data_IF_037019203752
#
_entry.id   IF_037019203752
#
_cell.length_a   1.000
_cell.length_b   1.000
_cell.length_c   1.000
_cell.angle_alpha   90.00
_cell.angle_beta   90.00
_cell.angle_gamma   90.00
#
_symmetry.space_group_name_H-M   'P 1'
#
loop_
_entity.id
_entity.type
_entity.pdbx_description
1 polymer ?
#
# COMPACT_ATOMS: atom_id res chain seq x y z
N UNK A 1 -9.33 8.85 -29.76
CA UNK A 1 -8.20 8.27 -29.69
C UNK A 1 -7.02 8.14 -28.36
N UNK A 2 -6.62 9.74 -28.72
CA UNK A 2 -5.25 9.72 -27.80
C UNK A 2 -6.00 10.07 -26.43
N UNK A 3 -7.16 10.42 -25.98
CA UNK A 3 -7.48 10.76 -24.90
C UNK A 3 -7.37 9.23 -24.02
N UNK A 4 -8.02 8.32 -24.70
CA UNK A 4 -8.50 6.77 -24.31
C UNK A 4 -6.44 6.35 -24.05
N UNK A 5 -5.51 6.50 -24.79
CA UNK A 5 -3.80 6.15 -24.73
C UNK A 5 -3.87 6.71 -23.36
N UNK A 6 -4.31 7.70 -22.73
CA UNK A 6 -3.66 8.32 -21.28
C UNK A 6 -4.29 7.66 -20.43
N UNK A 7 -5.62 7.56 -20.15
CA UNK A 7 -6.57 6.53 -19.39
C UNK A 7 -5.48 5.08 -18.94
N UNK A 8 -5.00 4.23 -20.03
CA UNK A 8 -4.62 3.05 -19.74
C UNK A 8 -3.21 3.27 -19.20
N UNK A 9 -2.29 4.53 -18.94
CA UNK A 9 -1.05 4.54 -19.08
C UNK A 9 -1.43 5.66 -17.20
N UNK A 10 -2.53 6.40 -17.02
CA UNK A 10 -2.84 7.13 -15.51
C UNK A 10 -3.09 5.21 -14.64
N UNK A 11 -4.22 4.25 -15.50
CA UNK A 11 -4.11 3.20 -14.41
C UNK A 11 -3.14 3.06 -14.09
N UNK A 12 -1.98 2.39 -15.19
CA UNK A 12 -0.37 1.45 -15.08
C UNK A 12 -0.06 2.57 -14.09
N UNK A 13 0.14 4.13 -13.88
CA UNK A 13 0.67 4.66 -12.75
C UNK A 13 0.26 4.01 -11.70
N UNK A 14 -0.63 4.23 -10.96
CA UNK A 14 -1.71 3.55 -9.61
C UNK A 14 -1.00 2.19 -9.92
N UNK A 15 -1.01 1.01 -10.26
CA UNK A 15 -0.93 -0.12 -10.33
C UNK A 15 0.58 0.00 -10.16
N UNK A 16 1.72 0.57 -10.41
CA UNK A 16 2.85 0.70 -10.29
C UNK A 16 3.29 1.52 -9.27
N UNK A 17 2.77 2.13 -9.06
CA UNK A 17 2.79 3.44 -7.33
C UNK A 17 2.89 2.18 -6.23
N UNK A 18 1.83 1.96 -6.28
CA UNK A 18 1.51 0.83 -4.92
C UNK A 18 2.57 -0.02 -4.97
N UNK A 19 2.92 -0.81 -6.16
CA UNK A 19 3.91 -1.79 -5.54
C UNK A 19 5.42 -1.31 -5.59
N UNK A 20 5.42 -0.08 -6.05
CA UNK A 20 6.75 0.46 -5.40
C UNK A 20 6.86 1.23 -4.05
N UNK A 21 5.70 1.83 -3.44
CA UNK A 21 5.27 1.72 -1.96
C UNK A 21 5.46 0.34 -1.26
N UNK A 22 5.32 -0.76 -1.47
CA UNK A 22 5.39 -1.82 -0.82
C UNK A 22 6.70 -2.46 -0.92
N UNK A 23 7.01 -2.52 -1.72
CA UNK A 23 8.33 -3.31 -2.43
C UNK A 23 9.18 -2.67 -1.58
N UNK A 24 9.75 -1.13 -1.87
CA UNK A 24 10.41 0.13 -1.80
C UNK A 24 10.18 0.24 -0.33
N UNK A 25 9.57 0.04 0.71
CA UNK A 25 8.72 0.85 2.09
C UNK A 25 8.57 2.28 1.54
N UNK A 26 7.93 2.80 0.63
CA UNK A 26 8.18 4.73 0.67
C UNK A 26 6.67 5.02 0.66
N UNK A 27 6.73 6.98 1.49
CA UNK A 27 5.37 7.03 1.32
C UNK A 27 4.56 7.00 0.27
N UNK A 28 2.93 6.66 0.31
CA UNK A 28 1.97 7.13 -1.04
C UNK A 28 2.37 8.15 -1.66
N UNK A 29 1.68 9.28 -0.66
CA UNK A 29 1.70 10.74 -0.30
C UNK A 29 3.52 11.49 -0.73
N UNK A 30 3.59 12.64 -1.56
CA UNK A 30 4.42 13.45 -1.69
C UNK A 30 5.64 12.79 -2.19
N UNK A 31 5.17 11.28 -2.62
CA UNK A 31 6.71 10.69 -3.61
C UNK A 31 6.87 10.71 -4.65
N UNK A 32 6.04 10.72 -5.55
CA UNK A 32 5.74 10.90 -7.31
C UNK A 32 6.68 12.14 -7.41
N UNK A 33 7.59 12.20 -7.90
CA UNK A 33 8.46 13.60 -7.96
C UNK A 33 7.89 13.65 -10.03
N UNK A 34 7.37 13.05 -10.23
CA UNK A 34 7.23 13.27 -12.09
C UNK A 34 6.66 12.47 -12.67
N UNK A 35 5.75 12.53 -13.91
CA UNK A 35 4.91 11.72 -14.50
C UNK A 35 5.20 12.06 -16.37
N UNK A 36 5.87 11.37 -16.75
CA UNK A 36 5.94 11.79 -18.35
C UNK A 36 5.26 10.52 -19.34
N UNK A 37 4.44 10.82 -20.00
CA UNK A 37 3.87 10.58 -20.76
C UNK A 37 4.17 10.34 -22.03
N UNK A 38 4.41 9.56 -23.18
CA UNK A 38 4.62 9.44 -24.69
C UNK A 38 4.00 8.71 -25.36
N UNK A 39 4.11 8.10 -26.37
CA UNK A 39 3.34 8.05 -27.16
C UNK A 39 3.44 6.36 -27.08
N UNK A 40 1.67 5.94 -27.65
CA UNK A 40 2.05 4.25 -27.88
C UNK A 40 1.98 3.55 -26.36
N UNK A 41 1.49 4.49 -25.56
CA UNK A 41 1.08 3.58 -24.41
C UNK A 41 2.25 3.77 -23.32
N UNK A 42 3.62 4.27 -23.21
CA UNK A 42 4.28 4.49 -22.71
C UNK A 42 4.83 5.27 -22.00
N UNK A 43 4.93 5.10 -20.57
CA UNK A 43 4.95 6.15 -19.66
C UNK A 43 6.36 6.25 -18.68
N UNK A 44 7.03 7.63 -17.74
CA UNK A 44 7.80 7.12 -16.94
C UNK A 44 7.34 7.80 -15.91
N UNK A 45 7.85 6.84 -14.98
CA UNK A 45 7.17 7.57 -13.42
C UNK A 45 8.36 7.55 -12.69
N UNK A 46 8.59 8.76 -12.09
CA UNK A 46 10.11 8.70 -11.11
C UNK A 46 9.34 9.14 -9.76
N UNK A 47 9.75 8.35 -8.65
CA UNK A 47 9.68 8.60 -7.72
C UNK A 47 10.75 8.71 -6.56
N UNK A 48 10.91 9.74 -5.61
CA UNK A 48 11.58 10.50 -4.51
C UNK A 48 11.48 9.30 -3.46
N UNK A 49 12.37 9.33 -2.47
CA UNK A 49 12.77 8.89 -1.44
C UNK A 49 13.45 7.67 -1.07
N UNK A 50 14.23 7.39 -1.97
CA UNK A 50 14.58 6.08 -2.67
C UNK A 50 16.26 6.68 -2.05
N UNK A 51 16.97 5.83 -0.80
CA UNK A 51 18.25 6.41 -0.08
C UNK A 51 19.01 5.36 -0.81
N UNK A 52 19.09 4.08 -1.49
CA UNK A 52 20.02 3.59 -2.01
C UNK A 52 19.41 2.84 -3.02
N UNK A 53 20.02 2.43 -4.29
CA UNK A 53 19.47 1.26 -5.62
C UNK A 53 18.87 0.25 -4.84
N UNK A 54 17.76 0.04 -4.89
CA UNK A 54 17.31 -1.17 -5.11
C UNK A 54 17.58 -2.38 -5.52
N UNK A 55 17.87 -3.46 -5.17
CA UNK A 55 18.58 -4.96 -5.57
C UNK A 55 17.51 -5.87 -6.63
N UNK A 56 18.24 -6.34 -7.29
CA UNK A 56 17.64 -7.17 -8.52
C UNK A 56 16.53 -7.66 -7.75
N UNK A 57 16.34 -8.83 -6.64
CA UNK A 57 15.27 -9.31 -6.19
C UNK A 57 13.82 -7.95 -5.69
N UNK A 58 14.56 -6.86 -5.34
CA UNK A 58 13.45 -5.98 -5.51
C UNK A 58 12.79 -5.61 -6.55
N UNK A 59 13.62 -5.48 -7.59
CA UNK A 59 12.97 -5.19 -8.72
C UNK A 59 12.09 -6.06 -9.64
N UNK A 60 12.66 -7.36 -9.37
CA UNK A 60 11.88 -8.52 -9.90
C UNK A 60 10.34 -8.55 -9.05
N UNK A 61 10.35 -8.21 -7.77
CA UNK A 61 9.32 -8.59 -6.64
C UNK A 61 8.20 -6.89 -7.12
N UNK A 62 9.05 -6.03 -7.23
CA UNK A 62 7.86 -5.27 -7.90
C UNK A 62 6.85 -5.17 -9.32
N UNK A 63 8.02 -5.96 -10.42
CA UNK A 63 7.90 -6.52 -11.66
C UNK A 63 6.25 -7.51 -11.09
N UNK A 64 6.64 -8.35 -10.00
CA UNK A 64 5.79 -9.37 -10.06
C UNK A 64 3.97 -8.79 -9.37
N UNK A 65 4.28 -7.55 -8.80
CA UNK A 65 3.27 -7.89 -7.56
C UNK A 65 2.59 -6.63 -8.72
N UNK A 66 2.99 -6.48 -9.61
CA UNK A 66 1.95 -5.37 -10.75
C UNK A 66 1.35 -6.32 -11.68
N UNK A 67 2.32 -7.84 -12.27
CA UNK A 67 1.24 -8.93 -12.66
C UNK A 67 0.34 -8.98 -11.77
N UNK A 68 0.42 -9.54 -10.49
CA UNK A 68 -0.33 -9.68 -9.59
C UNK A 68 -1.37 -9.17 -9.36
N UNK A 69 -1.28 -7.50 -9.31
CA UNK A 69 -2.78 -6.53 -9.00
C UNK A 69 -3.11 -6.53 -10.68
N UNK A 70 -2.82 -6.76 -11.50
CA UNK A 70 -3.76 -6.74 -12.99
C UNK A 70 -4.78 -8.19 -13.00
N UNK A 71 -3.74 -9.72 -12.76
CA UNK A 71 -4.14 -10.50 -12.62
C UNK A 71 -5.37 -10.06 -11.36
N UNK A 72 -5.81 -9.94 -10.38
CA UNK A 72 -6.85 -9.43 -9.42
C UNK A 72 -7.86 -9.38 -9.79
N UNK A 73 -8.15 -8.19 -10.98
CA UNK A 73 -9.19 -7.78 -11.55
C UNK A 73 -9.62 -6.62 -10.44
N UNK A 74 -8.70 -6.36 -9.98
CA UNK A 74 -9.20 -5.19 -8.81
C UNK A 74 -9.79 -3.71 -9.87
N UNK A 75 -10.94 -3.49 -8.68
CA UNK A 75 -12.01 -2.17 -9.01
C UNK A 75 -10.59 -0.87 -8.56
N UNK A 76 -11.38 -0.08 -10.07
CA UNK A 76 -11.07 1.09 -9.27
C UNK A 76 -12.04 2.24 -8.68
N UNK A 77 -11.76 3.20 -8.08
CA UNK A 77 -12.89 3.98 -7.19
C UNK A 77 -12.33 6.10 -7.79
N UNK A 78 -13.34 6.56 -8.20
CA UNK A 78 -12.91 7.73 -8.87
C UNK A 78 -14.25 8.73 -7.99
N UNK A 79 -13.62 9.19 -6.81
CA UNK A 79 -14.20 10.19 -6.17
C UNK A 79 -14.30 11.56 -6.75
N UNK A 80 -14.91 12.23 -6.86
CA UNK A 80 -15.59 13.72 -7.52
C UNK A 80 -15.57 14.26 -5.84
N UNK A 81 -14.82 14.96 -5.21
CA UNK A 81 -14.69 15.48 -3.99
C UNK A 81 -14.44 16.84 -3.51
N UNK A 82 -14.99 17.56 -2.36
CA UNK A 82 -14.11 18.85 -2.50
C UNK A 82 -12.94 18.76 -1.72
N UNK A 83 -11.75 19.48 -2.30
CA UNK A 83 -10.65 19.33 -1.92
C UNK A 83 -10.48 19.51 -0.25
N UNK A 84 -11.23 20.65 0.43
CA UNK A 84 -10.84 20.90 1.61
C UNK A 84 -11.24 19.59 2.52
N UNK A 85 -12.09 18.85 2.06
CA UNK A 85 -12.96 17.76 3.00
C UNK A 85 -11.92 16.53 3.06
N UNK A 86 -11.24 16.34 1.80
CA UNK A 86 -10.36 15.26 1.18
C UNK A 86 -8.91 15.41 1.93
N UNK A 87 -8.50 17.06 1.90
CA UNK A 87 -7.41 17.23 2.84
C UNK A 87 -7.45 16.74 4.45
N UNK A 88 -8.90 17.02 4.79
CA UNK A 88 -8.99 16.34 6.19
C UNK A 88 -9.46 14.64 6.68
N UNK A 89 -9.57 14.44 5.04
CA UNK A 89 -10.10 12.76 5.35
C UNK A 89 -8.64 11.94 5.08
N UNK A 90 -7.84 12.28 3.97
CA UNK A 90 -6.99 11.15 3.62
C UNK A 90 -5.72 12.42 3.47
N UNK A 91 -5.40 13.55 3.76
CA UNK A 91 -4.05 14.06 3.91
C UNK A 91 -3.48 14.13 2.74
N UNK A 92 -2.32 13.95 3.05
CA UNK A 92 -0.64 14.03 2.18
C UNK A 92 -0.63 12.99 1.29
N UNK A 93 -1.33 11.75 1.76
CA UNK A 93 -1.48 10.51 1.09
C UNK A 93 -2.29 10.43 -0.65
N UNK A 94 -2.72 11.53 -0.82
CA UNK A 94 -3.69 11.96 -2.42
C UNK A 94 -2.76 12.87 -3.15
N UNK A 95 -1.92 13.01 -2.66
CA UNK A 95 -0.32 14.26 -3.25
C UNK A 95 0.29 13.57 -4.08
N UNK A 96 0.58 13.86 -5.18
CA UNK A 96 2.07 14.36 -5.80
C UNK A 96 3.19 15.20 -4.52
N UNK A 97 4.37 14.85 -5.28
CA UNK A 97 5.22 16.33 -4.37
C UNK A 97 5.14 17.09 -5.09
N UNK A 98 4.70 17.49 -6.54
CA UNK A 98 4.61 18.98 -6.61
C UNK A 98 2.98 19.60 -6.23
N UNK A 99 2.02 18.44 -5.63
CA UNK A 99 0.72 18.99 -5.17
C UNK A 99 -0.23 19.71 -6.15
N UNK A 100 -0.96 20.20 -5.93
CA UNK A 100 -2.32 20.78 -6.55
C UNK A 100 -2.02 22.56 -5.97
N UNK A 101 -2.42 23.39 -7.39
CA UNK A 101 -2.78 24.24 -7.78
C UNK A 101 -3.79 25.20 -6.91
N UNK A 102 -3.63 26.19 -5.90
CA UNK A 102 -4.57 26.78 -4.75
C UNK A 102 -6.27 26.94 -5.16
N UNK A 103 -6.22 27.21 -6.43
CA UNK A 103 -7.32 27.96 -6.86
C UNK A 103 -8.17 26.29 -7.40
N UNK A 104 -7.48 25.43 -7.83
CA UNK A 104 -8.36 24.03 -7.42
C UNK A 104 -9.22 23.61 -5.75
N UNK A 105 -10.75 23.57 -5.87
CA UNK A 105 -11.47 23.82 -5.33
C UNK A 105 -12.23 21.86 -5.00
N UNK A 106 -12.23 21.36 -6.38
CA UNK A 106 -12.56 20.03 -6.42
C UNK A 106 -12.18 19.50 -6.99
N UNK A 107 -11.50 17.99 -6.79
CA UNK A 107 -10.81 17.06 -6.91
C UNK A 107 -11.35 15.59 -7.88
N UNK A 108 -10.52 15.01 -8.16
CA UNK A 108 -10.76 14.01 -9.11
C UNK A 108 -9.83 13.21 -7.56
N UNK A 109 -10.28 11.87 -6.81
CA UNK A 109 -9.62 11.16 -6.45
C UNK A 109 -9.63 9.36 -6.76
N UNK A 110 -8.44 9.31 -7.42
CA UNK A 110 -8.46 7.88 -7.65
C UNK A 110 -7.82 6.93 -6.83
N UNK A 111 -8.55 6.01 -6.49
CA UNK A 111 -7.82 4.85 -5.06
C UNK A 111 -8.37 3.33 -5.94
N UNK A 112 -7.24 2.68 -5.96
CA UNK A 112 -6.87 1.49 -5.50
C UNK A 112 -6.91 0.85 -4.60
N UNK A 113 -8.10 -0.06 -3.81
CA UNK A 113 -8.51 0.01 -2.59
C UNK A 113 -7.04 -1.22 -1.91
N UNK A 114 -6.75 -0.97 -0.93
CA UNK A 114 -5.68 -1.44 0.18
C UNK A 114 -4.33 -1.69 -0.81
N UNK A 115 -3.99 -0.21 -2.00
CA UNK A 115 -3.26 -0.08 -2.81
C UNK A 115 -2.47 1.01 -3.03
N UNK A 116 -3.81 2.48 -3.58
CA UNK A 116 -2.76 3.43 -4.12
C UNK A 116 -4.00 4.67 -4.16
N UNK A 117 -3.75 5.41 -3.51
CA UNK A 117 -4.69 6.81 -3.94
C UNK A 117 -3.86 8.21 -4.32
N UNK A 118 -4.41 8.78 -5.63
CA UNK A 118 -3.62 10.12 -6.34
C UNK A 118 -4.59 11.06 -6.76
N UNK A 119 -4.72 12.30 -6.58
CA UNK A 119 -5.07 13.44 -7.34
C UNK A 119 -4.98 13.56 -8.95
N UNK A 120 -5.56 13.08 -9.24
CA UNK A 120 -5.48 12.89 -10.99
C UNK A 120 -6.66 13.74 -11.58
N UNK A 121 -6.24 14.27 -12.79
CA UNK A 121 -7.19 15.28 -13.40
C UNK A 121 -7.86 13.70 -14.37
N UNK A 122 -7.53 12.94 -15.00
CA UNK A 122 -7.74 12.45 -15.83
C UNK A 122 -8.87 11.30 -15.26
N UNK A 123 -9.89 10.42 -15.99
CA UNK A 123 -10.58 8.98 -15.40
C UNK A 123 -9.25 8.12 -15.70
N UNK A 124 -9.44 7.09 -14.67
CA UNK A 124 -8.66 5.83 -15.29
C UNK A 124 -9.95 4.61 -15.88
N UNK A 125 -9.15 3.42 -16.12
CA UNK A 125 -9.83 2.57 -16.79
C UNK A 125 -10.78 1.77 -15.17
N UNK A 126 -12.52 1.22 -15.49
CA UNK A 126 -12.61 0.49 -14.32
C UNK A 126 -12.25 -0.27 -13.77
N UNK A 127 -11.70 -1.29 -14.00
CA UNK A 127 -10.53 -2.10 -13.05
C UNK A 127 -9.49 -2.10 -13.58
N UNK A 128 -8.31 -3.11 -13.25
CA UNK A 128 -6.93 -3.26 -13.23
C UNK A 128 -6.98 -4.63 -14.33
N UNK A 129 -8.02 -5.68 -14.55
CA UNK A 129 -8.09 -6.33 -16.02
C UNK A 129 -8.51 -5.71 -17.40
N UNK A 130 -8.82 -4.92 -17.23
CA UNK A 130 -8.72 -3.85 -18.64
C UNK A 130 -7.02 -3.78 -19.28
N UNK A 131 -6.28 -4.00 -18.63
CA UNK A 131 -4.70 -4.10 -18.85
C UNK A 131 -4.34 -5.66 -19.40
N UNK A 132 -3.88 -6.28 -20.25
CA UNK A 132 -2.84 -7.46 -20.64
C UNK A 132 -1.64 -7.48 -19.85
N UNK A 133 -1.19 -6.69 -19.81
CA UNK A 133 -0.16 -7.03 -19.07
C UNK A 133 0.51 -4.99 -18.90
N UNK A 134 1.45 -4.92 -17.67
CA UNK A 134 2.32 -3.87 -17.88
C UNK A 134 3.78 -4.09 -17.88
N UNK A 135 4.64 -3.76 -19.08
CA UNK A 135 6.01 -4.13 -19.10
C UNK A 135 7.10 -2.97 -18.71
N UNK A 136 7.68 -3.47 -17.34
CA UNK A 136 8.77 -2.69 -17.11
C UNK A 136 10.04 -2.62 -17.78
N UNK A 137 10.49 -1.78 -18.50
CA UNK A 137 11.36 -2.32 -19.73
C UNK A 137 12.82 -1.32 -18.83
N UNK A 138 12.86 -0.43 -18.02
CA UNK A 138 14.40 -0.34 -17.16
C UNK A 138 13.90 0.37 -16.11
N UNK A 139 14.40 0.22 -14.79
CA UNK A 139 14.75 0.75 -13.96
C UNK A 139 16.01 1.49 -14.14
N UNK A 140 16.03 3.48 -13.51
CA UNK A 140 16.88 3.67 -13.44
C UNK A 140 16.91 4.41 -12.18
N UNK A 141 17.82 3.97 -11.45
CA UNK A 141 18.27 5.08 -10.15
C UNK A 141 19.15 6.03 -10.74
N UNK A 142 18.43 7.25 -9.52
CA UNK A 142 19.45 8.86 -9.90
C UNK A 142 19.58 8.63 -8.54
N UNK A 143 21.10 8.87 -8.34
CA UNK A 143 21.62 8.78 -7.05
C UNK A 143 21.90 9.80 -6.21
N UNK A 144 21.95 11.28 -6.92
CA UNK A 144 22.07 12.27 -6.83
C UNK A 144 21.22 12.92 -6.02
N UNK A 145 19.61 12.60 -6.42
CA UNK A 145 18.22 12.98 -6.31
C UNK A 145 17.66 11.79 -5.52
N UNK A 146 18.21 10.72 -4.87
CA UNK A 146 17.57 9.77 -4.12
C UNK A 146 16.46 9.56 -4.93
N UNK A 147 15.91 9.11 -5.70
CA UNK A 147 14.87 8.72 -6.69
C UNK A 147 15.08 7.96 -7.88
N UNK A 148 13.84 7.17 -8.25
CA UNK A 148 13.81 5.83 -8.94
C UNK A 148 13.31 6.25 -10.35
N UNK A 149 13.35 6.53 -11.54
CA UNK A 149 12.58 6.67 -12.97
C UNK A 149 12.74 4.70 -13.09
N UNK A 150 11.27 4.71 -13.38
CA UNK A 150 10.47 3.24 -13.76
C UNK A 150 9.83 3.78 -15.35
N UNK A 151 10.74 3.20 -16.25
CA UNK A 151 10.23 3.13 -17.77
C UNK A 151 9.12 2.00 -17.89
N UNK A 152 8.20 2.08 -18.65
CA UNK A 152 7.01 1.38 -18.67
C UNK A 152 6.08 0.97 -20.01
N UNK A 153 5.74 0.08 -20.96
CA UNK A 153 4.65 0.14 -21.50
C UNK A 153 3.29 -0.42 -21.09
N UNK A 154 2.56 0.12 -21.47
CA UNK A 154 1.21 -0.81 -20.94
C UNK A 154 0.23 -1.88 -22.53
N UNK A 155 0.33 -2.79 -22.20
CA UNK A 155 -0.57 -3.65 -23.70
C UNK A 155 -2.06 -3.57 -22.60
N UNK A 156 -3.13 -2.86 -23.22
CA UNK A 156 -4.52 -3.25 -23.57
C UNK A 156 -4.76 -4.95 -23.46
N UNK A 157 -6.36 -5.08 -22.83
CA UNK A 157 -6.94 -6.34 -23.05
C UNK A 157 -7.66 -6.71 -24.25
N UNK A 158 -8.02 -5.22 -25.22
CA UNK A 158 -8.19 -4.79 -26.24
C UNK A 158 -7.67 -4.26 -26.97
N UNK A 159 -8.12 -4.37 -27.98
CA UNK A 159 -7.43 -3.50 -29.50
C UNK A 159 -8.12 -2.63 -29.56
N UNK A 160 -7.88 -1.61 -30.15
CA UNK A 160 -9.29 -0.62 -30.52
C UNK A 160 -10.02 -0.75 -31.51
N UNK A 161 -9.58 -1.58 -32.66
CA UNK A 161 -10.70 -2.35 -33.40
C UNK A 161 -11.41 -3.83 -33.45
N UNK A 162 -11.07 -3.81 -31.86
CA UNK A 162 -11.52 -4.40 -31.18
C UNK A 162 -12.81 -3.59 -30.59
N UNK A 163 -12.44 -2.64 -29.64
CA UNK A 163 -13.55 -1.58 -29.26
C UNK A 163 -14.34 -0.66 -29.64
N UNK A 164 -13.78 -0.71 -31.55
CA UNK A 164 -14.71 -0.11 -32.20
C UNK A 164 -15.67 -0.40 -32.83
N UNK A 165 -15.59 -1.97 -32.58
CA UNK A 165 -16.77 -3.23 -33.39
C UNK A 165 -17.74 -3.63 -32.14
N UNK A 166 -17.19 -3.54 -31.06
CA UNK A 166 -18.26 -3.90 -30.07
C UNK A 166 -18.60 -3.04 -29.34
N UNK A 167 -18.27 -1.43 -29.69
CA UNK A 167 -19.16 -0.41 -28.86
C UNK A 167 -19.26 0.76 -30.49
N UNK A 168 -20.59 0.93 -30.65
CA UNK A 168 -20.94 1.82 -31.84
C UNK A 168 -20.75 3.21 -31.45
N UNK A 169 -21.10 3.55 -30.31
CA UNK A 169 -21.04 4.82 -29.88
C UNK A 169 -20.07 4.99 -28.74
N UNK A 170 -19.74 6.16 -28.37
CA UNK A 170 -18.75 6.57 -27.57
C UNK A 170 -18.96 6.71 -26.13
N UNK A 171 -20.63 6.92 -25.75
CA UNK A 171 -21.07 6.68 -24.63
C UNK A 171 -20.96 5.04 -24.13
N UNK A 172 -21.16 4.15 -24.76
CA UNK A 172 -21.04 2.60 -24.56
C UNK A 172 -19.43 2.36 -24.38
N UNK A 173 -18.96 2.70 -24.74
CA UNK A 173 -17.21 2.70 -24.92
C UNK A 173 -16.75 2.86 -23.45
N UNK A 174 -17.01 4.34 -23.17
CA UNK A 174 -16.86 4.88 -21.75
C UNK A 174 -17.54 4.06 -20.83
N UNK A 175 -18.47 3.98 -20.61
CA UNK A 175 -19.14 2.96 -19.84
C UNK A 175 -18.91 1.72 -19.87
N UNK A 176 -18.14 1.02 -20.82
CA UNK A 176 -17.63 0.04 -20.48
C UNK A 176 -15.81 0.27 -19.83
N UNK A 177 -15.14 0.50 -20.81
CA UNK A 177 -13.61 1.36 -19.96
C UNK A 177 -13.89 2.21 -18.86
N UNK A 178 -14.16 2.76 -18.55
CA UNK A 178 -14.32 4.27 -17.88
C UNK A 178 -14.64 3.90 -15.88
N UNK A 179 -13.43 4.01 -15.18
CA UNK A 179 -14.20 3.92 -13.80
C UNK A 179 -15.46 5.32 -13.46
N UNK A 180 -16.54 4.77 -12.94
CA UNK A 180 -17.40 6.00 -13.03
C UNK A 180 -17.48 6.61 -11.97
N UNK A 181 -17.62 8.44 -12.10
CA UNK A 181 -16.98 9.40 -11.33
C UNK A 181 -18.25 8.97 -10.53
N UNK A 182 -17.84 8.97 -8.67
CA UNK A 182 -18.51 8.87 -7.61
C UNK A 182 -18.41 10.93 -7.42
N UNK A 183 -19.82 11.20 -7.42
CA UNK A 183 -19.39 12.89 -6.82
C UNK A 183 -20.23 12.93 -5.44
N UNK A 184 -19.15 13.23 -4.60
CA UNK A 184 -19.18 13.11 -2.79
C UNK A 184 -20.30 14.03 -1.98
N UNK A 185 -21.53 13.92 -1.31
CA UNK A 185 -22.04 14.76 -0.94
C UNK A 185 -21.67 15.19 0.16
N UNK A 186 -20.62 16.24 0.37
CA UNK A 186 -20.00 17.12 1.80
C UNK A 186 -20.54 17.60 2.05
N UNK A 187 -21.92 17.13 3.25
CA UNK A 187 -22.83 17.68 3.21
C UNK A 187 -22.71 19.37 4.05
N UNK A 188 -23.23 20.34 3.50
CA UNK A 188 -24.16 21.38 4.16
C UNK A 188 -25.17 21.04 4.04
N UNK A 189 -25.92 20.68 5.19
CA UNK A 189 -27.89 21.20 5.02
C UNK A 189 -27.84 22.36 4.82
N UNK A 190 -28.00 22.87 3.50
CA UNK A 190 -29.13 24.17 3.27
C UNK A 190 -30.13 23.80 4.68
N UNK A 191 -29.88 24.17 5.72
CA UNK A 191 -31.12 24.53 6.25
C UNK A 191 -31.82 26.08 5.63
N UNK A 192 -33.51 25.64 5.02
CA UNK A 192 -33.80 26.72 4.86
C UNK A 192 -34.14 27.52 6.38
N UNK A 193 -34.54 28.53 6.29
CA UNK A 193 -34.32 29.69 7.38
C UNK A 193 -36.01 29.23 7.63
N UNK A 194 -36.49 28.43 7.40
CA UNK A 194 -38.11 27.93 7.74
C UNK A 194 -37.87 26.07 8.81
N UNK A 195 -36.94 25.59 8.89
CA UNK A 195 -37.09 24.71 9.72
C UNK A 195 -37.39 23.14 9.34
N UNK A 196 -38.06 22.95 8.27
CA UNK A 196 -38.55 21.83 7.47
C UNK A 196 -37.66 21.14 6.54
N UNK A 197 -37.70 19.92 6.72
CA UNK A 197 -36.81 19.06 6.22
C UNK A 197 -37.37 18.24 4.57
N UNK A 198 -36.64 18.97 3.67
CA UNK A 198 -36.47 18.88 2.51
C UNK A 198 -37.17 17.10 2.12
N UNK A 199 -37.81 16.65 1.43
CA UNK A 199 -37.55 15.21 1.16
C UNK A 199 -37.57 14.87 -0.48
N UNK A 200 -35.82 14.61 -0.06
CA UNK A 200 -34.86 14.63 -0.93
C UNK A 200 -35.49 13.65 -2.22
N UNK A 201 -36.44 12.81 -1.93
CA UNK A 201 -36.84 11.97 -3.05
C UNK A 201 -37.30 12.45 -4.31
N UNK A 202 -37.03 13.84 -4.42
CA UNK A 202 -37.18 14.07 -6.03
C UNK A 202 -36.16 14.70 -6.58
N UNK A 203 -35.10 14.05 -7.12
CA UNK A 203 -34.27 14.42 -7.95
C UNK A 203 -33.62 13.68 -8.79
N UNK A 204 -33.96 12.27 -8.89
CA UNK A 204 -33.59 11.29 -9.66
C UNK A 204 -34.32 11.51 -11.24
N UNK A 205 -34.76 12.60 -11.77
CA UNK A 205 -34.19 12.62 -13.18
C UNK A 205 -34.75 14.16 -13.50
N UNK A 206 -33.95 15.23 -13.54
CA UNK A 206 -33.49 16.09 -14.51
C UNK A 206 -32.17 16.64 -14.49
N UNK A 207 -31.56 17.02 -15.61
CA UNK A 207 -30.35 17.53 -16.55
C UNK A 207 -29.36 16.92 -16.28
N UNK A 208 -29.45 16.23 -17.22
CA UNK A 208 -28.03 16.44 -18.13
C UNK A 208 -28.24 15.69 -19.42
N UNK A 209 -28.59 16.30 -20.73
CA UNK A 209 -29.00 15.45 -22.22
C UNK A 209 -27.80 15.68 -23.10
N UNK A 210 -26.52 16.79 -22.32
CA UNK A 210 -25.11 16.70 -22.89
C UNK A 210 -24.17 16.15 -22.66
N UNK A 211 -23.93 15.58 -21.29
CA UNK A 211 -22.80 15.17 -20.83
C UNK A 211 -22.72 13.49 -20.93
N UNK A 212 -21.54 12.85 -21.94
CA UNK A 212 -21.61 11.19 -21.65
C UNK A 212 -21.26 10.94 -20.47
N UNK A 213 -20.86 11.27 -19.27
CA UNK A 213 -20.25 11.01 -18.36
C UNK A 213 -21.85 10.74 -16.99
N UNK A 214 -21.93 9.39 -16.75
CA UNK A 214 -22.77 9.28 -15.81
C UNK A 214 -22.33 9.76 -14.19
N UNK A 215 -22.69 10.10 -13.54
CA UNK A 215 -22.60 10.79 -12.15
C UNK A 215 -23.17 9.55 -11.15
N UNK A 216 -22.06 8.94 -10.01
CA UNK A 216 -23.04 8.43 -9.17
C UNK A 216 -22.58 9.46 -7.61
N UNK A 217 -23.90 9.53 -7.08
CA UNK A 217 -24.15 10.66 -6.37
C UNK A 217 -23.73 9.43 -4.91
N UNK A 218 -22.98 9.66 -4.08
CA UNK A 218 -22.56 8.82 -2.62
C UNK A 218 -22.62 9.75 -1.33
N UNK A 219 -22.37 9.55 -0.36
CA UNK A 219 -22.49 10.35 0.92
C UNK A 219 -21.27 10.30 1.39
N UNK A 220 -20.69 10.93 2.64
CA UNK A 220 -19.27 10.91 3.18
C UNK A 220 -19.05 9.59 3.73
N UNK A 221 -20.11 8.35 4.73
CA UNK A 221 -20.20 7.26 5.04
C UNK A 221 -19.85 6.56 4.07
N UNK A 222 -19.96 6.40 2.29
CA UNK A 222 -19.56 5.46 1.62
C UNK A 222 -18.28 5.60 1.13
N UNK A 223 -17.24 6.57 1.51
CA UNK A 223 -15.99 6.52 1.08
C UNK A 223 -15.04 5.48 2.19
N UNK A 224 -14.40 5.04 1.15
CA UNK A 224 -13.11 3.80 1.73
C UNK A 224 -12.52 4.83 2.87
N UNK A 225 -11.80 4.14 4.11
CA UNK A 225 -11.33 5.11 4.97
C UNK A 225 -10.26 4.59 4.58
N UNK A 226 -9.22 5.35 5.30
CA UNK A 226 -7.96 5.90 4.81
C UNK A 226 -6.95 4.64 5.00
N UNK A 227 -7.37 3.47 5.78
CA UNK A 227 -6.43 2.40 5.55
C UNK A 227 -6.42 1.78 4.55
N UNK A 228 -8.08 1.58 3.87
CA UNK A 228 -8.37 1.04 2.61
C UNK A 228 -7.75 0.97 1.16
N UNK A 229 -7.03 2.81 1.40
CA UNK A 229 -6.27 3.60 -0.19
C UNK A 229 -5.10 3.38 0.07
N UNK A 230 -4.84 2.81 1.28
CA UNK A 230 -3.11 2.55 1.32
C UNK A 230 -2.60 1.24 1.18
N UNK A 231 -1.30 1.47 0.25
CA UNK A 231 -0.55 -0.27 0.68
C UNK A 231 -0.50 -0.87 1.63
N UNK A 232 -0.95 -1.89 1.45
CA UNK A 232 -0.63 -3.01 2.87
C UNK A 232 0.57 -2.61 3.80
N UNK A 233 1.95 -2.08 3.23
CA UNK A 233 3.03 -1.59 3.85
C UNK A 233 2.82 -0.05 5.15
N UNK A 234 1.45 0.39 4.55
CA UNK A 234 1.29 1.42 5.87
C UNK A 234 2.22 2.59 6.12
N UNK A 235 3.04 2.71 5.27
CA UNK A 235 4.24 3.67 5.32
C UNK A 235 3.80 4.62 4.62
N UNK A 236 3.22 6.09 5.71
CA UNK A 236 2.98 7.45 5.20
C UNK A 236 3.98 7.80 6.27
N UNK A 237 5.02 8.84 5.89
CA UNK A 237 5.35 10.01 6.99
C UNK A 237 6.95 9.27 7.59
N UNK A 238 7.80 8.52 6.76
CA UNK A 238 8.58 8.02 7.74
C UNK A 238 10.09 9.02 6.99
N UNK A 239 10.87 9.56 8.50
CA UNK A 239 12.33 10.18 8.13
C UNK A 239 13.00 8.43 8.34
N UNK A 240 13.52 7.84 7.18
CA UNK A 240 14.40 6.70 7.61
C UNK A 240 15.66 7.10 8.31
N UNK A 241 15.94 7.47 9.35
CA UNK A 241 17.40 7.65 9.74
C UNK A 241 17.60 6.39 10.08
N UNK A 242 18.76 6.04 9.60
CA UNK A 242 19.59 4.22 10.10
C UNK A 242 19.83 5.05 11.88
N UNK A 243 19.49 3.99 12.66
CA UNK A 243 19.51 4.18 14.06
C UNK A 243 21.20 3.57 13.97
N UNK A 244 21.99 4.32 14.50
CA UNK A 244 23.59 3.92 15.32
C UNK A 244 23.12 3.15 16.92
N UNK A 245 22.38 3.16 17.27
CA UNK A 245 22.18 2.36 18.24
C UNK A 245 21.68 1.08 18.37
N UNK A 246 20.62 0.91 17.47
CA UNK A 246 19.99 -0.68 17.28
C UNK A 246 20.69 -1.20 15.63
N UNK A 247 21.29 -2.25 15.54
CA UNK A 247 21.71 -2.75 14.41
C UNK A 247 21.32 -4.34 14.56
N UNK A 248 21.15 -5.06 13.50
CA UNK A 248 21.31 -6.55 13.84
C UNK A 248 22.14 -7.24 14.65
N UNK A 249 23.39 -6.79 14.70
CA UNK A 249 24.85 -7.18 15.30
C UNK A 249 24.89 -6.55 16.58
N UNK A 250 24.64 -4.88 16.89
CA UNK A 250 24.80 -4.86 17.72
C UNK A 250 23.72 -3.38 18.26
N UNK A 251 23.67 -3.73 20.09
CA UNK A 251 22.78 -2.18 20.69
C UNK A 251 23.63 -2.20 21.38
N UNK A 252 23.57 -0.64 21.42
CA UNK A 252 24.43 0.25 22.09
C UNK A 252 22.98 1.03 23.45
N UNK A 253 23.59 0.58 24.61
CA UNK A 253 22.84 1.05 25.06
C UNK A 253 22.95 2.15 26.35
N UNK A 254 22.37 3.10 26.29
CA UNK A 254 22.87 4.20 27.09
C UNK A 254 22.57 4.04 28.43
N UNK A 255 23.09 5.17 29.60
CA UNK A 255 22.88 4.70 30.90
C UNK A 255 21.59 4.63 31.72
N UNK A 256 20.59 5.57 30.67
CA UNK A 256 19.22 5.67 30.52
C UNK A 256 18.18 4.21 29.53
N UNK A 257 19.20 3.76 29.13
CA UNK A 257 18.70 2.32 28.48
C UNK A 257 18.44 2.82 27.05
N UNK A 258 17.23 2.09 26.41
CA UNK A 258 16.55 2.15 24.77
C UNK A 258 15.82 2.76 24.79
N UNK A 259 15.30 4.46 24.07
CA UNK A 259 14.19 4.86 23.83
C UNK A 259 13.43 4.25 23.29
N UNK A 260 12.43 2.85 23.32
CA UNK A 260 11.74 2.57 21.95
C UNK A 260 10.96 3.29 20.97
N UNK A 261 10.58 5.16 21.90
CA UNK A 261 9.72 5.74 20.55
C UNK A 261 10.62 6.06 19.22
N UNK A 262 11.77 6.38 20.51
CA UNK A 262 12.81 7.10 19.44
C UNK A 262 13.07 5.99 18.11
N UNK A 263 13.16 5.24 18.79
CA UNK A 263 13.69 3.62 17.34
C UNK A 263 12.38 3.61 16.97
N UNK A 264 11.18 3.48 17.13
CA UNK A 264 9.54 3.31 16.02
C UNK A 264 9.97 4.25 15.05
N UNK A 265 9.88 5.39 15.64
CA UNK A 265 9.79 6.67 14.54
C UNK A 265 11.48 6.47 13.68
N UNK A 266 12.53 6.26 14.30
CA UNK A 266 13.94 5.76 13.23
C UNK A 266 13.54 4.89 12.26
N UNK A 267 13.06 3.72 12.69
CA UNK A 267 12.75 2.72 11.93
C UNK A 267 11.45 2.73 11.05
N UNK A 268 10.51 3.32 11.61
CA UNK A 268 9.50 3.76 10.74
C UNK A 268 8.44 2.58 11.22
N UNK A 269 8.06 1.97 12.37
CA UNK A 269 7.38 1.11 12.29
C UNK A 269 6.06 2.02 13.01
N UNK A 270 4.82 1.34 13.17
CA UNK A 270 3.67 1.77 14.19
C UNK A 270 3.59 1.78 15.52
N UNK A 271 3.43 2.02 16.79
CA UNK A 271 2.92 1.59 18.07
C UNK A 271 2.13 0.81 18.06
N UNK A 272 2.12 -0.38 18.57
CA UNK A 272 0.84 -1.33 19.17
C UNK A 272 0.01 -0.35 20.26
N UNK A 273 -1.26 -0.33 20.03
CA UNK A 273 -2.01 0.23 20.71
C UNK A 273 -2.99 -0.85 21.48
N UNK A 274 -3.93 0.01 22.00
CA UNK A 274 -5.07 -0.88 22.80
C UNK A 274 -5.93 -1.10 22.37
N UNK A 275 -6.33 -0.56 20.58
CA UNK A 275 -6.79 -0.83 20.10
C UNK A 275 -6.78 -2.36 18.96
N UNK A 276 -5.54 -2.14 18.97
CA UNK A 276 -5.04 -3.52 17.96
C UNK A 276 -4.96 -4.98 19.27
N UNK A 277 -4.41 -4.22 20.77
CA UNK A 277 -5.03 -5.39 21.86
C UNK A 277 -6.18 -6.23 21.71
N UNK A 278 -7.31 -5.25 21.79
CA UNK A 278 -8.66 -5.40 21.84
C UNK A 278 -9.39 -6.40 20.66
N UNK A 279 -8.88 -5.85 19.48
CA UNK A 279 -9.30 -6.10 18.18
C UNK A 279 -8.21 -7.79 17.90
N UNK A 280 -6.99 -8.17 18.22
CA UNK A 280 -6.55 -9.29 18.52
C UNK A 280 -7.49 -10.19 19.18
N UNK A 281 -7.87 -9.41 20.53
CA UNK A 281 -8.65 -10.65 21.44
C UNK A 281 -9.95 -10.97 20.67
N UNK A 282 -10.61 -9.87 19.59
CA UNK A 282 -11.61 -9.90 19.67
C UNK A 282 -12.01 -10.82 18.46
N UNK A 283 -10.80 -11.09 17.34
CA UNK A 283 -10.57 -12.00 15.92
C UNK A 283 -10.55 -13.11 16.41
N UNK A 284 -9.51 -13.45 17.32
CA UNK A 284 -9.01 -15.16 17.78
C UNK A 284 -9.59 -15.79 19.04
N UNK A 285 -10.69 -14.73 19.70
CA UNK A 285 -11.07 -15.16 20.88
C UNK A 285 -10.29 -15.69 22.18
N UNK A 286 -9.60 -15.22 22.11
CA UNK A 286 -8.13 -15.30 22.84
C UNK A 286 -7.66 -14.34 23.78
N UNK A 287 -7.31 -14.42 24.99
CA UNK A 287 -6.59 -13.15 25.35
C UNK A 287 -5.45 -12.70 24.96
N UNK A 288 -4.89 -11.47 24.88
CA UNK A 288 -3.98 -11.04 23.81
C UNK A 288 -2.83 -11.49 24.72
N UNK A 289 -1.56 -11.62 24.55
CA UNK A 289 0.07 -12.36 25.33
C UNK A 289 0.23 -11.25 26.19
N UNK A 290 0.32 -11.84 27.25
CA UNK A 290 0.71 -10.09 28.04
C UNK A 290 2.42 -9.69 27.66
N UNK A 291 2.77 -10.26 26.56
CA UNK A 291 4.09 -9.49 25.68
C UNK A 291 3.54 -7.98 25.11
N UNK A 292 2.40 -7.98 24.61
CA UNK A 292 1.82 -6.59 23.72
C UNK A 292 0.68 -5.92 25.00
N UNK A 293 0.27 -6.42 25.84
CA UNK A 293 -0.27 -6.28 27.09
C UNK A 293 0.66 -5.30 28.08
N UNK A 294 2.15 -5.76 27.68
CA UNK A 294 2.87 -4.92 28.52
C UNK A 294 4.33 -3.80 27.88
N UNK A 295 4.19 -4.03 26.88
CA UNK A 295 4.79 -3.24 25.60
C UNK A 295 6.01 -4.10 25.50
N UNK A 296 6.10 -5.18 25.24
CA UNK A 296 7.41 -5.92 25.18
C UNK A 296 7.63 -6.23 24.23
N UNK A 297 6.64 -6.86 22.86
CA UNK A 297 6.06 -6.24 21.92
C UNK A 297 5.59 -4.90 21.63
N UNK A 298 5.96 -3.75 21.17
CA UNK A 298 5.51 -2.52 21.47
C UNK A 298 5.33 -1.92 19.80
N UNK A 299 6.01 -2.51 19.03
CA UNK A 299 5.79 -2.03 17.69
C UNK A 299 5.34 -3.23 16.71
N UNK A 300 4.90 -2.56 15.52
CA UNK A 300 4.18 -3.11 14.29
C UNK A 300 4.53 -2.72 12.99
N UNK A 301 4.67 -3.03 11.59
CA UNK A 301 3.74 -2.69 10.35
C UNK A 301 2.92 -3.71 10.03
N UNK A 302 1.97 -3.03 9.58
CA UNK A 302 0.83 -3.67 8.69
C UNK A 302 0.08 -4.72 9.26
N UNK A 303 -0.13 -4.31 10.91
CA UNK A 303 -0.70 -5.13 12.09
C UNK A 303 -2.39 -4.87 11.40
N UNK A 304 -2.53 -3.74 11.45
CA UNK A 304 -4.15 -3.43 10.57
C UNK A 304 -4.29 -4.10 9.33
N UNK A 305 -3.30 -4.20 8.45
CA UNK A 305 -3.87 -4.99 7.28
C UNK A 305 -4.19 -6.76 7.75
N UNK A 306 -3.22 -6.80 8.50
CA UNK A 306 -3.38 -8.70 8.60
C UNK A 306 -4.47 -8.75 9.38
N UNK A 307 -4.76 -8.02 10.58
CA UNK A 307 -5.90 -8.03 11.03
C UNK A 307 -7.63 -8.12 9.75
N UNK A 308 -7.52 -6.78 9.31
CA UNK A 308 -8.18 -6.71 8.15
C UNK A 308 -8.05 -8.15 7.32
N UNK A 309 -7.29 -8.33 6.66
CA UNK A 309 -6.77 -9.83 6.00
C UNK A 309 -7.86 -11.09 6.38
N UNK A 310 -7.51 -11.57 7.88
CA UNK A 310 -7.68 -12.19 8.56
C UNK A 310 -9.31 -11.96 9.13
N UNK A 311 -9.91 -11.16 9.13
CA UNK A 311 -11.09 -10.78 9.20
C UNK A 311 -11.88 -11.28 8.40
N UNK A 312 -11.38 -11.13 6.94
CA UNK A 312 -12.33 -11.27 5.73
C UNK A 312 -11.50 -12.97 5.37
N UNK A 313 -11.28 -13.74 6.46
CA UNK A 313 -11.19 -14.83 6.48
C UNK A 313 -10.14 -15.49 4.98
N UNK A 314 -8.97 -14.68 5.33
CA UNK A 314 -8.09 -15.18 4.35
C UNK A 314 -6.97 -15.58 4.89
N UNK A 315 -6.16 -16.30 4.30
CA UNK A 315 -5.30 -17.58 5.11
C UNK A 315 -3.80 -16.13 4.93
N UNK A 316 -2.79 -16.45 6.44
CA UNK A 316 -1.38 -16.01 6.47
C UNK A 316 -0.74 -17.20 6.60
N UNK A 317 0.42 -16.88 6.88
CA UNK A 317 1.15 -17.71 7.81
C UNK A 317 1.75 -16.77 8.66
N UNK A 318 2.93 -17.41 9.68
CA UNK A 318 3.79 -16.78 10.44
C UNK A 318 5.50 -17.03 9.57
N UNK A 319 6.20 -16.16 10.28
CA UNK A 319 7.63 -16.31 9.79
C UNK A 319 8.94 -15.74 10.64
N UNK A 320 9.32 -16.88 11.14
CA UNK A 320 10.43 -16.10 12.31
C UNK A 320 11.74 -17.37 11.93
N UNK A 321 12.48 -16.84 12.37
CA UNK A 321 13.77 -17.59 12.56
C UNK A 321 15.24 -17.08 13.43
N UNK A 322 16.34 -17.99 13.14
CA UNK A 322 17.25 -18.09 14.01
C UNK A 322 18.38 -18.52 13.76
N UNK A 323 19.60 -17.42 13.80
CA UNK A 323 20.39 -18.30 13.22
C UNK A 323 21.50 -19.13 14.33
N UNK A 324 21.87 -20.50 14.12
CA UNK A 324 22.26 -21.19 15.23
C UNK A 324 24.10 -20.66 15.26
N UNK A 325 24.23 -20.36 16.70
CA UNK A 325 25.44 -19.50 16.64
C UNK A 325 26.18 -20.36 18.20
N UNK A 326 25.23 -20.95 18.59
CA UNK A 326 26.16 -22.09 19.78
C UNK A 326 25.47 -23.12 19.82
N UNK A 327 25.72 -24.19 20.83
CA UNK A 327 24.54 -25.80 21.18
C UNK A 327 23.57 -25.19 21.99
N UNK A 328 24.05 -24.02 22.59
CA UNK A 328 22.85 -23.28 24.04
C UNK A 328 22.34 -22.41 23.69
N UNK A 329 20.99 -21.87 23.72
CA UNK A 329 20.03 -21.22 23.80
C UNK A 329 19.69 -19.95 24.93
N UNK A 330 20.40 -19.12 25.13
CA UNK A 330 19.73 -18.32 26.36
C UNK A 330 18.07 -17.54 26.48
N UNK A 331 18.01 -17.46 27.51
CA UNK A 331 16.38 -17.01 27.72
C UNK A 331 15.91 -15.75 26.97
N UNK A 332 16.81 -14.81 26.72
CA UNK A 332 16.12 -14.17 25.63
C UNK A 332 16.18 -14.62 24.04
N UNK A 333 16.10 -15.89 23.81
CA UNK A 333 15.72 -16.05 22.40
C UNK A 333 14.57 -16.89 22.89
N UNK A 334 13.63 -16.88 23.87
CA UNK A 334 12.46 -17.74 24.10
C UNK A 334 11.16 -16.38 24.24
N UNK A 335 11.70 -15.17 23.92
CA UNK A 335 10.79 -13.80 23.54
C UNK A 335 10.01 -14.49 22.00
N UNK A 336 10.81 -13.92 21.83
CA UNK A 336 9.79 -14.35 20.02
C UNK A 336 9.33 -15.79 19.83
N UNK A 337 9.79 -16.92 20.28
CA UNK A 337 9.53 -18.14 19.94
C UNK A 337 8.35 -18.23 20.93
N UNK A 338 7.75 -18.01 21.83
CA UNK A 338 7.22 -18.09 22.97
C UNK A 338 5.84 -17.48 22.15
N UNK A 339 6.04 -15.91 21.97
CA UNK A 339 5.10 -14.84 21.12
C UNK A 339 4.45 -15.47 19.95
N UNK A 340 5.67 -16.35 18.81
CA UNK A 340 5.17 -16.96 17.72
C UNK A 340 4.49 -18.23 17.98
N UNK A 341 4.44 -18.86 19.03
CA UNK A 341 4.32 -20.18 19.49
C UNK A 341 2.35 -19.42 20.14
N UNK A 342 2.15 -18.56 20.77
CA UNK A 342 1.34 -17.88 20.84
C UNK A 342 -0.04 -17.44 19.58
N UNK A 343 0.74 -16.70 19.09
CA UNK A 343 0.08 -16.26 17.68
C UNK A 343 -0.63 -17.16 16.65
N UNK A 344 0.97 -18.58 17.05
CA UNK A 344 0.33 -19.70 16.06
C UNK A 344 -1.20 -20.73 16.38
N UNK A 345 -1.07 -20.43 18.06
CA UNK A 345 -2.56 -21.00 18.51
C UNK A 345 -3.47 -20.52 18.71
N UNK A 346 -3.17 -19.03 18.60
CA UNK A 346 -4.74 -17.75 18.87
C UNK A 346 -5.29 -17.22 17.40
N UNK A 347 -4.63 -17.40 15.99
CA UNK A 347 -4.88 -17.35 14.51
C UNK A 347 -5.30 -18.85 14.04
N UNK A 348 -4.51 -19.47 14.77
CA UNK A 348 -4.37 -21.06 13.95
C UNK A 348 -4.00 -21.44 12.32
N UNK A 349 -2.83 -20.47 12.45
CA UNK A 349 -1.93 -20.48 11.16
C UNK A 349 -0.53 -21.51 10.81
N UNK A 350 -0.30 -21.91 9.89
CA UNK A 350 0.55 -22.06 9.75
C UNK A 350 2.14 -21.44 10.02
N UNK A 351 3.23 -21.53 11.13
CA UNK A 351 4.55 -21.71 11.23
C UNK A 351 5.63 -21.91 10.51
N UNK A 352 6.35 -21.29 10.10
CA UNK A 352 7.73 -21.49 9.40
C UNK A 352 9.10 -20.89 9.82
N UNK A 353 10.04 -21.74 10.68
CA UNK A 353 11.35 -21.25 11.50
C UNK A 353 12.42 -21.31 10.55
N UNK A 354 12.67 -20.47 10.11
CA UNK A 354 13.99 -20.63 9.34
C UNK A 354 15.29 -20.70 10.29
N UNK A 355 15.95 -21.62 10.00
CA UNK A 355 17.52 -21.61 10.40
C UNK A 355 18.60 -21.19 9.46
N UNK A 356 18.99 -19.87 9.84
CA UNK A 356 19.97 -19.60 9.12
C UNK A 356 21.48 -19.89 9.05
N UNK A 357 21.82 -21.03 9.32
CA UNK A 357 22.84 -21.70 9.22
C UNK A 357 24.33 -21.18 8.00
N UNK A 358 23.45 -21.47 7.28
CA UNK A 358 23.85 -20.72 6.07
C UNK A 358 24.87 -19.49 6.03
N UNK A 359 24.01 -18.55 6.78
CA UNK A 359 24.51 -16.87 7.50
C UNK A 359 25.63 -17.38 8.21
N UNK A 360 25.57 -17.98 9.01
CA UNK A 360 26.54 -18.45 9.97
C UNK A 360 27.71 -18.83 9.54
N UNK A 361 27.63 -19.91 8.79
CA UNK A 361 28.69 -20.38 7.91
C UNK A 361 29.70 -19.19 7.45
N UNK A 362 29.11 -18.29 6.91
CA UNK A 362 29.37 -17.51 6.19
C UNK A 362 30.19 -16.13 6.26
N UNK A 363 29.52 -15.79 8.21
CA UNK A 363 29.73 -14.77 8.45
C UNK A 363 31.29 -15.21 9.43
N UNK A 364 31.12 -16.79 9.79
CA UNK A 364 32.32 -17.25 10.74
C UNK A 364 32.95 -18.50 9.75
N UNK A 365 34.33 -17.57 9.43
CA UNK A 365 35.36 -18.58 8.66
C UNK A 365 36.32 -19.78 9.52
N UNK A 366 35.93 -19.61 10.91
CA UNK A 366 36.16 -20.93 11.56
C UNK A 366 35.07 -22.44 11.81
N UNK A 367 33.78 -21.77 11.01
CA UNK A 367 33.08 -23.16 11.40
C UNK A 367 33.15 -23.71 10.14
N UNK A 368 33.15 -25.17 10.32
CA UNK A 368 33.17 -26.20 9.60
C UNK A 368 31.63 -26.89 9.17
N UNK A 369 31.11 -27.39 7.69
CA UNK A 369 29.90 -27.46 7.89
C UNK A 369 29.31 -28.51 8.38
N UNK A 370 29.96 -29.26 9.22
CA UNK A 370 29.08 -30.52 9.78
C UNK A 370 29.70 -29.75 11.44
N UNK A 371 30.27 -28.93 11.66
CA UNK A 371 30.05 -28.23 12.90
C UNK A 371 28.67 -27.21 12.86
N UNK A 372 28.69 -26.42 11.99
CA UNK A 372 27.06 -25.83 11.76
C UNK A 372 26.00 -26.53 11.43
N UNK A 373 26.02 -27.81 10.72
CA UNK A 373 25.01 -28.82 10.50
C UNK A 373 24.65 -29.04 12.04
N UNK A 374 25.80 -30.02 12.78
CA UNK A 374 25.18 -30.29 14.27
C UNK A 374 24.45 -28.81 14.59
N UNK A 375 24.81 -27.50 15.20
CA UNK A 375 24.10 -26.49 15.50
C UNK A 375 22.73 -26.07 14.70
N UNK A 376 22.67 -26.39 13.79
CA UNK A 376 21.29 -25.65 13.32
C UNK A 376 20.24 -27.12 13.35
N UNK A 377 20.80 -28.57 14.06
CA UNK A 377 19.92 -29.64 14.58
C UNK A 377 19.71 -29.53 15.99
N UNK A 378 20.30 -28.74 17.15
CA UNK A 378 20.24 -28.63 18.22
C UNK A 378 19.99 -27.61 18.54
N UNK A 379 19.59 -26.38 17.86
CA UNK A 379 18.96 -25.28 18.17
C UNK A 379 17.50 -25.61 17.37
#
# INVERSE_FOLDING_TARGET
MDKLKTVYVDSALSIIKGALCVILQIPTGRTTESVKKKQNFIGVLTVNSIKSEPTISQYDDIKKLVKNKILENAPFYNYQIERSFADRFYGDCMYDNFGLPKNINEINLIILEEWNINCNRNRILKHTGLIKNIEINNFKYLNNKESLEVHFSVNPMYTFEELSTLYKNEKSLHNFLLCPIRKVRTGSKNVSPDGHPQNDNILNNAENRENCDEYIYINTEDLLEKNKVLPPSGVENIGYERSNEVTPWNVNINADGIDYNKLIKQFGCSKIKEEHIKRIEMLTNKKAHHFIRRDIFFSHRDLDFLLNYYEKNKSFYIYTGRGPSSLSMHLGHLIPFYFCKYLQDAFNVPLIIQISDDEKFLFNKNYSLDYINKLSKEN
#
